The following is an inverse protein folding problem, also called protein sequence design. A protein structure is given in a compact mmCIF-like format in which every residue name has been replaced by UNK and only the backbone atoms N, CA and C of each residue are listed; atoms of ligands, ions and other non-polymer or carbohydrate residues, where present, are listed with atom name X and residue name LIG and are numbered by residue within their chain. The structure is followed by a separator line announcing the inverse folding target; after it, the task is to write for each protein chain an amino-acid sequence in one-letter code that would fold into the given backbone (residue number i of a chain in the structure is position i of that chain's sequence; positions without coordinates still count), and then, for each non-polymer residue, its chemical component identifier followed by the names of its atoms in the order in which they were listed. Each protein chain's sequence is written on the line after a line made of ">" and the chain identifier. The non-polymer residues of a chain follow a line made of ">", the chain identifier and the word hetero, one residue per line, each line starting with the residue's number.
data_IF_975408448549
#
_entry.id   IF_975408448549
#
_cell.length_a   1.000
_cell.length_b   1.000
_cell.length_c   1.000
_cell.angle_alpha   90.00
_cell.angle_beta   90.00
_cell.angle_gamma   90.00
#
_symmetry.space_group_name_H-M   'P 1'
#
loop_
_entity.id
_entity.type
_entity.pdbx_description
1 polymer ?
#
# COMPACT_ATOMS: atom_id res chain seq x y z
N UNK A 1 -13.05 38.81 -21.08
CA UNK A 1 -12.49 37.74 -21.35
C UNK A 1 -12.48 36.75 -19.93
N UNK A 2 -12.77 35.74 -20.41
CA UNK A 2 -13.03 34.51 -19.61
C UNK A 2 -12.26 33.95 -18.86
N UNK A 3 -12.17 33.89 -17.35
CA UNK A 3 -11.69 32.99 -16.49
C UNK A 3 -12.57 32.18 -15.90
N UNK A 4 -12.05 30.55 -17.15
CA UNK A 4 -12.64 29.26 -16.44
C UNK A 4 -12.02 28.94 -15.33
N UNK A 5 -12.10 28.69 -14.10
CA UNK A 5 -11.67 27.68 -13.20
C UNK A 5 -12.15 26.59 -13.08
N UNK A 6 -11.45 25.80 -13.97
CA UNK A 6 -11.10 24.37 -13.93
C UNK A 6 -11.37 23.78 -12.36
N UNK A 7 -12.08 23.68 -11.53
CA UNK A 7 -12.00 22.60 -10.57
C UNK A 7 -12.09 21.16 -10.68
N UNK A 8 -10.98 20.77 -10.58
CA UNK A 8 -11.13 19.10 -11.07
C UNK A 8 -11.40 18.25 -9.55
N UNK A 9 -12.88 17.22 -10.08
CA UNK A 9 -13.02 16.51 -8.87
C UNK A 9 -11.87 15.18 -8.94
N UNK A 10 -11.21 15.07 -8.23
CA UNK A 10 -10.51 13.87 -7.45
C UNK A 10 -11.23 12.82 -7.29
N UNK A 11 -11.33 12.06 -7.98
CA UNK A 11 -11.70 10.81 -8.17
C UNK A 11 -10.58 9.71 -6.60
N UNK A 12 -11.37 9.97 -5.59
CA UNK A 12 -10.35 8.99 -4.59
C UNK A 12 -10.44 7.82 -5.02
N UNK A 13 -9.67 7.34 -5.80
CA UNK A 13 -9.42 5.53 -5.49
C UNK A 13 -8.68 5.65 -4.42
N UNK A 14 -8.90 5.03 -3.66
CA UNK A 14 -8.80 4.34 -2.45
C UNK A 14 -7.05 3.00 -2.61
N UNK A 15 -6.26 3.47 -2.82
CA UNK A 15 -5.15 2.77 -3.33
C UNK A 15 -4.23 3.46 -2.13
N UNK A 16 -3.87 2.33 -1.25
CA UNK A 16 -2.46 3.04 -0.09
C UNK A 16 -1.21 3.17 -1.03
N UNK A 17 -1.01 4.37 -1.15
CA UNK A 17 0.77 4.13 -1.54
C UNK A 17 1.57 5.00 -0.40
N UNK A 18 2.04 3.98 0.05
CA UNK A 18 2.84 3.88 1.19
C UNK A 18 4.27 5.18 0.60
N UNK A 19 4.09 5.82 0.58
CA UNK A 19 5.68 7.54 1.00
C UNK A 19 5.80 7.55 2.15
N UNK A 20 7.01 7.11 2.91
CA UNK A 20 7.87 7.32 4.37
C UNK A 20 8.36 8.93 3.57
N UNK A 21 7.78 10.11 4.32
CA UNK A 21 8.90 11.03 4.28
C UNK A 21 8.90 11.71 6.02
N UNK A 22 9.82 11.69 6.53
CA UNK A 22 9.85 12.37 7.84
C UNK A 22 9.59 14.54 7.45
N UNK A 23 9.08 14.71 8.47
CA UNK A 23 8.78 16.04 8.78
C UNK A 23 7.97 17.06 8.18
N UNK A 24 7.45 17.68 8.60
CA UNK A 24 7.08 18.24 10.09
C UNK A 24 5.70 18.11 10.52
N UNK A 25 4.86 18.22 11.90
CA UNK A 25 3.94 19.31 11.82
C UNK A 25 2.52 18.72 11.71
N UNK A 26 1.66 17.61 12.04
CA UNK A 26 0.29 17.58 11.56
C UNK A 26 -0.44 18.05 13.41
N UNK A 27 -1.20 18.71 13.36
CA UNK A 27 -2.11 18.52 15.10
C UNK A 27 -2.74 17.15 14.60
N UNK A 28 -2.23 16.48 16.49
CA UNK A 28 -3.08 15.37 16.89
C UNK A 28 -4.67 15.22 16.73
N UNK A 29 -4.80 13.94 15.67
CA UNK A 29 -6.33 13.77 15.64
C UNK A 29 -6.02 12.16 16.81
N UNK A 30 -7.00 12.72 17.89
CA UNK A 30 -7.03 11.48 18.85
C UNK A 30 -7.35 9.80 18.07
N UNK A 31 -6.33 8.84 18.67
CA UNK A 31 -7.28 7.60 17.77
C UNK A 31 -8.10 7.19 18.67
N UNK A 32 -9.58 6.63 18.75
CA UNK A 32 -10.40 5.89 19.22
C UNK A 32 -10.08 4.45 19.72
N UNK A 33 -9.72 4.84 20.48
CA UNK A 33 -9.80 3.47 21.59
C UNK A 33 -10.95 3.09 21.97
N UNK A 34 -11.69 1.69 21.82
CA UNK A 34 -12.43 1.00 22.14
C UNK A 34 -12.30 0.77 23.79
N UNK A 35 -13.25 1.24 24.44
CA UNK A 35 -13.58 0.62 25.81
C UNK A 35 -14.40 0.18 25.62
N UNK A 36 -14.31 -1.90 26.08
CA UNK A 36 -15.24 -2.21 27.12
C UNK A 36 -14.82 -2.71 28.00
N UNK A 37 -15.74 -2.22 28.88
CA UNK A 37 -15.54 -1.96 30.81
C UNK A 37 -16.29 -3.84 30.79
N UNK A 38 -15.53 -4.30 31.39
CA UNK A 38 -15.37 -5.58 32.83
C UNK A 38 -14.90 -5.38 33.74
N UNK A 39 -15.48 -4.64 34.78
CA UNK A 39 -14.62 -4.89 36.59
C UNK A 39 -15.25 -6.44 37.20
N UNK A 40 -13.92 -6.83 37.92
CA UNK A 40 -14.04 -7.34 38.93
C UNK A 40 -12.38 -7.45 39.73
N UNK A 41 -12.58 -6.82 40.43
CA UNK A 41 -11.53 -7.40 41.41
C UNK A 41 -11.92 -7.39 43.23
N UNK A 42 -11.73 -8.49 43.83
CA UNK A 42 -10.43 -7.39 44.80
C UNK A 42 -9.40 -8.26 45.42
N UNK A 43 -8.36 -7.88 45.42
CA UNK A 43 -7.66 -7.63 46.65
C UNK A 43 -7.41 -8.49 48.02
N UNK A 44 -5.86 -8.05 47.85
CA UNK A 44 -4.83 -8.36 49.52
C UNK A 44 -4.72 -9.80 50.07
N UNK A 45 -3.41 -9.75 49.73
CA UNK A 45 -2.75 -9.59 50.80
C UNK A 45 -1.11 -9.69 50.37
N UNK A 46 -0.21 -9.24 51.49
CA UNK A 46 0.85 -9.03 51.25
C UNK A 46 1.41 -9.61 52.49
N UNK A 47 3.09 -9.66 52.13
CA UNK A 47 4.27 -9.94 52.95
C UNK A 47 5.06 -10.84 53.54
N UNK A 48 6.24 -10.87 53.26
CA UNK A 48 7.44 -10.89 53.77
C UNK A 48 8.01 -12.78 54.38
N UNK A 49 9.66 -12.71 53.74
CA UNK A 49 10.27 -12.96 54.93
C UNK A 49 10.83 -14.42 55.08
N UNK A 50 11.59 -15.28 54.50
CA UNK A 50 12.90 -16.00 54.97
C UNK A 50 12.07 -17.75 55.76
N UNK A 51 12.40 -19.00 55.40
CA UNK A 51 13.55 -19.65 55.64
C UNK A 51 13.85 -20.67 54.83
N UNK A 52 15.26 -20.84 55.32
CA UNK A 52 16.15 -21.35 54.49
C UNK A 52 15.58 -22.71 54.06
N UNK A 53 15.81 -24.26 53.68
CA UNK A 53 16.30 -25.55 53.66
C UNK A 53 17.04 -25.86 52.22
N UNK A 54 17.94 -26.13 52.01
CA UNK A 54 18.87 -27.11 50.95
C UNK A 54 18.06 -28.47 50.86
N UNK A 55 17.64 -28.97 49.99
CA UNK A 55 17.76 -30.25 49.58
C UNK A 55 18.33 -30.35 47.87
N UNK A 56 19.54 -30.97 47.84
CA UNK A 56 20.22 -30.99 46.69
C UNK A 56 19.18 -32.14 45.74
N UNK A 57 18.56 -31.49 45.19
CA UNK A 57 18.34 -32.59 43.79
C UNK A 57 18.75 -32.01 42.72
N UNK A 58 19.37 -33.37 42.11
CA UNK A 58 19.95 -33.07 40.93
C UNK A 58 19.26 -33.36 40.02
N UNK A 59 19.14 -32.14 39.52
CA UNK A 59 18.46 -31.84 38.11
C UNK A 59 18.91 -32.37 36.99
N UNK A 60 18.86 -33.52 36.24
CA UNK A 60 19.17 -33.90 34.80
C UNK A 60 18.48 -32.98 34.23
N UNK A 61 19.05 -31.66 33.38
CA UNK A 61 19.46 -30.90 32.53
C UNK A 61 18.40 -31.52 31.49
N UNK A 62 17.58 -31.54 31.08
CA UNK A 62 17.25 -32.16 29.56
C UNK A 62 18.09 -31.18 28.61
N UNK A 63 18.86 -32.16 27.61
CA UNK A 63 19.85 -31.68 27.11
C UNK A 63 18.98 -30.47 25.52
N UNK A 64 19.38 -29.09 26.16
CA UNK A 64 19.43 -28.02 25.44
C UNK A 64 18.69 -28.54 24.07
N UNK A 65 17.53 -28.56 23.30
CA UNK A 65 17.73 -28.55 21.55
C UNK A 65 18.40 -27.51 21.21
N UNK A 66 19.41 -27.58 20.44
CA UNK A 66 20.07 -26.65 19.67
C UNK A 66 19.72 -25.19 19.38
N UNK A 67 19.13 -24.89 19.97
CA UNK A 67 18.64 -23.48 19.58
C UNK A 67 19.59 -22.29 18.99
N UNK A 68 19.77 -22.09 17.76
CA UNK A 68 21.21 -21.35 17.10
C UNK A 68 21.29 -20.13 18.02
N UNK A 69 22.86 -19.99 18.04
CA UNK A 69 23.01 -18.31 18.17
C UNK A 69 22.46 -17.69 18.13
N UNK A 70 21.73 -16.56 18.75
CA UNK A 70 21.01 -15.12 18.21
C UNK A 70 21.26 -14.89 17.20
N UNK A 71 23.12 -14.51 16.44
CA UNK A 71 23.84 -14.16 15.16
C UNK A 71 23.18 -15.62 14.40
N UNK A 72 23.51 -16.64 14.42
CA UNK A 72 23.72 -17.63 13.90
C UNK A 72 21.83 -17.30 12.89
N UNK A 73 21.10 -17.36 14.07
CA UNK A 73 19.69 -17.13 13.76
C UNK A 73 19.25 -15.78 12.57
N UNK A 74 19.88 -14.87 12.60
CA UNK A 74 20.36 -13.76 11.71
C UNK A 74 21.15 -13.85 10.96
N UNK A 75 21.94 -14.60 10.66
CA UNK A 75 22.33 -15.05 9.22
C UNK A 75 21.44 -15.77 8.44
N UNK A 76 20.98 -16.69 9.42
CA UNK A 76 20.06 -17.13 8.14
C UNK A 76 18.73 -16.51 7.97
N UNK A 77 18.38 -15.32 8.96
CA UNK A 77 17.16 -14.71 7.89
C UNK A 77 17.63 -14.05 6.80
N UNK A 78 19.10 -13.34 6.85
CA UNK A 78 19.49 -12.66 5.76
C UNK A 78 20.17 -13.10 4.59
N UNK A 79 20.13 -14.55 4.83
CA UNK A 79 20.14 -15.62 3.56
C UNK A 79 19.41 -16.07 2.89
N UNK A 80 18.25 -16.49 3.56
CA UNK A 80 16.89 -16.85 3.06
C UNK A 80 16.32 -15.75 2.36
N UNK A 81 15.76 -14.78 2.99
CA UNK A 81 15.46 -13.52 2.80
C UNK A 81 15.87 -12.90 1.03
N UNK A 82 14.85 -12.35 0.46
CA UNK A 82 14.59 -11.83 -0.91
C UNK A 82 13.82 -10.62 -0.96
N UNK A 83 13.68 -9.23 -1.67
CA UNK A 83 12.92 -8.32 -2.28
C UNK A 83 12.96 -7.26 -0.47
N UNK A 84 11.75 -6.94 -0.48
CA UNK A 84 11.43 -6.03 0.62
C UNK A 84 11.59 -6.82 1.98
N UNK A 85 11.58 -8.14 2.62
CA UNK A 85 11.86 -8.89 3.55
C UNK A 85 13.48 -8.84 3.82
N UNK A 86 14.43 -9.26 2.55
CA UNK A 86 15.86 -9.21 2.68
C UNK A 86 16.08 -7.92 3.24
N UNK A 87 15.71 -5.98 2.72
CA UNK A 87 15.86 -4.85 2.78
C UNK A 87 15.66 -4.83 4.06
N UNK A 88 14.31 -5.24 4.97
CA UNK A 88 14.09 -5.10 6.02
C UNK A 88 14.73 -5.71 7.33
N UNK A 89 14.92 -6.97 6.67
CA UNK A 89 16.21 -7.70 8.00
C UNK A 89 17.73 -6.95 7.31
N UNK A 90 18.03 -6.63 6.64
CA UNK A 90 19.25 -5.60 6.85
C UNK A 90 19.19 -4.51 7.72
N UNK A 91 18.16 -3.78 7.21
CA UNK A 91 17.99 -2.30 7.81
C UNK A 91 17.76 -2.23 9.48
N UNK A 92 16.84 -3.55 9.96
CA UNK A 92 16.90 -4.44 11.34
C UNK A 92 18.74 -4.62 11.53
N UNK A 93 19.25 -4.75 11.06
CA UNK A 93 20.40 -5.61 11.67
C UNK A 93 21.37 -4.22 11.75
N UNK A 94 21.41 -3.26 10.72
CA UNK A 94 22.26 -2.26 10.66
C UNK A 94 21.47 -1.21 11.80
N UNK A 95 20.32 -1.09 12.04
CA UNK A 95 20.27 -0.15 13.30
C UNK A 95 20.04 -0.65 14.67
N UNK A 96 19.77 -2.37 14.68
CA UNK A 96 20.09 -2.66 15.74
C UNK A 96 21.85 -2.60 16.36
N UNK A 97 22.61 -2.82 15.75
CA UNK A 97 24.07 -2.86 15.61
C UNK A 97 24.64 -1.23 15.74
N UNK A 98 24.26 -0.25 15.50
CA UNK A 98 24.01 0.80 15.14
C UNK A 98 23.42 1.70 17.15
N UNK A 99 22.51 1.04 17.25
CA UNK A 99 21.89 1.72 18.48
C UNK A 99 22.80 0.68 19.84
N UNK A 100 23.48 -0.31 19.72
CA UNK A 100 24.60 -0.86 20.71
C UNK A 100 26.14 -0.48 20.32
N UNK A 101 26.50 0.24 19.68
CA UNK A 101 27.35 0.91 18.93
C UNK A 101 28.76 -0.48 19.24
N UNK A 102 28.28 -1.41 18.12
CA UNK A 102 29.48 -2.62 18.04
C UNK A 102 28.83 -2.92 16.64
N UNK A 103 28.26 -2.48 15.48
CA UNK A 103 28.59 -2.77 14.43
C UNK A 103 29.71 -3.85 13.55
N UNK A 104 31.00 -3.42 13.94
CA UNK A 104 32.20 -3.91 13.36
C UNK A 104 32.52 -5.19 13.99
N UNK A 105 31.93 -5.37 15.00
CA UNK A 105 32.32 -6.85 15.79
C UNK A 105 30.90 -7.40 15.49
N UNK A 106 29.97 -7.05 15.52
CA UNK A 106 28.47 -8.04 14.67
C UNK A 106 28.70 -8.61 13.57
N UNK A 107 29.43 -7.30 12.24
CA UNK A 107 29.53 -7.81 11.07
C UNK A 107 30.80 -8.82 10.57
N UNK A 108 31.92 -8.78 11.91
CA UNK A 108 32.92 -9.64 11.78
C UNK A 108 32.73 -10.91 12.39
N UNK A 109 31.91 -10.99 12.70
CA UNK A 109 31.14 -12.19 13.59
C UNK A 109 30.00 -12.99 12.69
N UNK A 110 28.88 -11.98 11.74
CA UNK A 110 28.25 -12.95 11.09
C UNK A 110 29.42 -13.42 9.79
N UNK A 111 30.47 -13.00 9.01
CA UNK A 111 31.57 -13.49 8.33
C UNK A 111 31.20 -14.89 7.88
N UNK A 112 31.10 -15.45 9.39
CA UNK A 112 31.45 -17.00 9.35
C UNK A 112 30.17 -17.77 9.32
N UNK A 113 29.01 -17.41 9.29
CA UNK A 113 27.79 -18.01 8.90
C UNK A 113 27.25 -17.53 7.83
N UNK A 114 27.86 -16.90 6.61
CA UNK A 114 26.84 -16.25 5.52
C UNK A 114 28.06 -16.68 4.51
N UNK A 115 27.48 -17.05 3.46
CA UNK A 115 27.74 -17.07 2.29
C UNK A 115 28.32 -15.65 1.63
N UNK A 116 29.94 -15.63 1.07
CA UNK A 116 30.41 -14.70 0.68
C UNK A 116 29.62 -13.28 -0.23
N UNK A 117 28.95 -13.45 -1.15
CA UNK A 117 28.44 -12.66 -1.52
C UNK A 117 26.96 -12.26 -0.79
N UNK A 118 26.12 -12.88 -0.16
CA UNK A 118 25.39 -12.47 1.10
C UNK A 118 25.83 -11.65 2.23
N UNK A 119 27.21 -11.62 2.44
CA UNK A 119 27.85 -10.98 3.23
C UNK A 119 28.57 -9.63 3.03
N UNK A 120 28.70 -9.86 1.72
CA UNK A 120 28.84 -8.29 1.07
C UNK A 120 28.12 -7.37 0.81
N UNK A 121 26.92 -8.13 0.47
CA UNK A 121 25.66 -7.59 0.05
C UNK A 121 25.22 -6.60 1.65
N UNK A 122 25.43 -7.38 2.81
CA UNK A 122 24.83 -6.98 4.07
C UNK A 122 26.02 -5.78 4.26
N UNK A 123 27.40 -6.02 4.26
CA UNK A 123 28.45 -4.85 4.77
C UNK A 123 28.37 -3.63 3.78
N UNK A 124 27.80 -4.33 2.14
CA UNK A 124 28.30 -2.75 1.31
C UNK A 124 26.72 -2.25 1.07
N UNK A 125 25.77 -2.54 1.98
CA UNK A 125 23.84 -1.83 1.14
C UNK A 125 24.45 -0.66 1.21
N UNK A 126 24.23 0.00 2.36
CA UNK A 126 23.92 1.64 2.47
C UNK A 126 25.03 2.03 1.28
N UNK A 127 25.84 2.15 1.12
CA UNK A 127 27.23 2.48 -0.10
C UNK A 127 26.03 2.41 -1.56
N UNK A 128 26.04 0.64 -1.83
CA UNK A 128 24.93 0.87 -2.78
C UNK A 128 23.76 0.76 -2.84
N UNK A 129 23.16 1.04 -2.29
CA UNK A 129 22.23 1.65 -2.00
C UNK A 129 21.79 2.80 -2.65
N UNK A 130 22.83 3.99 -1.63
CA UNK A 130 22.95 5.64 -2.38
C UNK A 130 23.05 5.24 -3.70
N UNK A 131 24.20 4.55 -4.26
CA UNK A 131 24.73 4.27 -5.71
C UNK A 131 23.26 4.20 -6.61
N UNK A 132 22.50 3.07 -5.93
CA UNK A 132 21.39 2.68 -6.76
C UNK A 132 20.61 4.24 -6.81
N UNK A 133 19.92 4.83 -5.46
CA UNK A 133 19.05 5.95 -5.88
C UNK A 133 19.76 6.91 -6.59
N UNK A 134 20.81 7.41 -6.79
CA UNK A 134 21.57 8.17 -7.61
C UNK A 134 21.62 8.02 -9.29
N UNK A 135 21.58 6.43 -9.57
CA UNK A 135 21.28 5.83 -10.85
C UNK A 135 20.58 6.25 -11.38
N UNK A 136 19.11 5.72 -10.27
CA UNK A 136 17.74 5.42 -10.83
C UNK A 136 17.29 7.14 -11.18
N UNK A 137 17.56 7.57 -10.07
CA UNK A 137 17.55 9.51 -10.63
C UNK A 137 17.65 10.21 -11.68
N UNK A 138 18.99 9.68 -12.30
CA UNK A 138 19.54 9.60 -13.31
C UNK A 138 18.82 8.67 -14.58
N UNK A 139 18.07 7.77 -14.38
CA UNK A 139 17.72 7.15 -15.64
C UNK A 139 16.21 7.93 -15.92
N UNK A 140 16.31 7.93 -17.79
CA UNK A 140 15.71 8.90 -18.19
C UNK A 140 14.92 7.70 -18.93
N UNK A 141 13.24 7.36 -19.11
CA UNK A 141 12.92 6.48 -19.84
C UNK A 141 11.95 7.39 -21.09
N UNK A 142 12.10 6.65 -22.19
CA UNK A 142 11.60 7.67 -23.51
C UNK A 142 9.85 6.91 -23.40
N UNK A 143 9.06 7.91 -23.38
CA UNK A 143 7.87 7.77 -23.39
C UNK A 143 7.50 6.74 -24.21
N UNK A 144 8.07 6.67 -25.39
CA UNK A 144 7.52 6.00 -26.58
C UNK A 144 8.33 4.44 -26.78
N UNK A 145 9.46 4.67 -25.81
CA UNK A 145 9.79 2.77 -25.33
C UNK A 145 8.93 1.61 -24.88
N UNK A 146 8.61 0.73 -25.68
CA UNK A 146 8.21 -0.44 -24.97
C UNK A 146 8.29 -0.51 -23.69
N UNK A 147 7.40 -1.21 -22.87
CA UNK A 147 7.72 -1.32 -21.23
C UNK A 147 8.38 -2.81 -21.49
N UNK A 148 8.60 -3.79 -21.94
CA UNK A 148 9.75 -4.34 -22.03
C UNK A 148 10.96 -3.64 -22.17
N UNK A 149 11.59 -2.95 -23.19
CA UNK A 149 12.70 -1.84 -22.95
C UNK A 149 13.01 -1.40 -21.80
N UNK A 150 12.25 -0.87 -21.34
CA UNK A 150 12.48 -0.13 -20.52
C UNK A 150 12.85 -0.58 -18.76
N UNK A 151 11.82 -2.14 -18.78
CA UNK A 151 12.27 -2.62 -17.88
C UNK A 151 13.68 -3.40 -17.85
N UNK A 152 13.97 -3.62 -19.21
CA UNK A 152 14.76 -4.09 -19.48
C UNK A 152 16.32 -3.13 -19.01
N UNK A 153 16.17 -1.77 -18.92
CA UNK A 153 17.05 -0.90 -18.82
C UNK A 153 17.58 -0.63 -17.53
N UNK A 154 16.14 -0.68 -16.65
CA UNK A 154 16.14 -0.52 -15.16
C UNK A 154 16.60 -1.81 -14.88
N UNK A 155 16.66 -2.42 -14.78
CA UNK A 155 17.17 -4.15 -14.37
C UNK A 155 19.01 -4.65 -14.70
N UNK A 156 19.12 -4.36 -16.04
CA UNK A 156 20.47 -4.12 -16.47
C UNK A 156 21.09 -2.56 -15.13
N UNK A 157 20.47 -1.55 -15.37
CA UNK A 157 21.42 -0.97 -14.33
C UNK A 157 21.27 -1.12 -12.39
N UNK A 158 20.34 -2.00 -12.49
CA UNK A 158 20.30 -2.30 -11.26
C UNK A 158 21.81 -3.85 -11.17
N UNK A 159 21.58 -4.39 -12.65
CA UNK A 159 22.81 -5.14 -12.44
C UNK A 159 24.54 -4.76 -12.31
N UNK A 160 24.31 -3.39 -12.64
CA UNK A 160 25.76 -2.13 -12.84
C UNK A 160 26.14 -2.38 -11.51
N UNK A 161 25.04 -2.27 -10.83
CA UNK A 161 25.54 -1.71 -8.75
C UNK A 161 25.65 -2.61 -8.23
N UNK A 162 24.92 -3.58 -8.44
CA UNK A 162 24.48 -4.89 -7.74
C UNK A 162 25.46 -6.48 -7.89
N UNK A 163 25.57 -6.13 -9.43
CA UNK A 163 25.30 -7.94 -9.92
C UNK A 163 24.73 -8.15 -10.05
N UNK A 164 24.84 -9.68 -9.57
CA UNK A 164 23.74 -11.09 -9.64
C UNK A 164 23.07 -10.72 -8.43
N UNK A 165 23.33 -10.38 -7.51
CA UNK A 165 22.55 -9.58 -6.43
C UNK A 165 21.40 -8.73 -6.76
N UNK A 166 21.16 -8.13 -7.74
CA UNK A 166 20.04 -7.38 -8.26
C UNK A 166 18.60 -7.85 -8.29
N UNK A 167 18.75 -9.27 -8.57
CA UNK A 167 17.62 -10.48 -8.39
C UNK A 167 16.87 -10.93 -6.82
N UNK A 168 18.15 -10.93 -6.51
CA UNK A 168 17.77 -10.82 -4.62
C UNK A 168 17.28 -9.63 -3.91
N UNK A 169 17.88 -8.22 -4.13
CA UNK A 169 17.37 -7.57 -3.44
C UNK A 169 16.34 -6.90 -3.78
N UNK A 170 16.20 -7.03 -5.33
CA UNK A 170 14.86 -6.67 -6.20
C UNK A 170 13.65 -7.89 -6.32
N UNK A 171 14.30 -9.03 -6.06
CA UNK A 171 13.28 -9.88 -6.17
C UNK A 171 12.06 -9.85 -6.63
N UNK A 172 10.95 -8.68 -5.36
CA UNK A 172 9.76 -8.32 -5.49
C UNK A 172 9.55 -7.41 -6.63
N UNK A 173 10.56 -6.80 -6.90
CA UNK A 173 10.30 -5.54 -8.16
C UNK A 173 9.72 -6.53 -9.24
N UNK A 174 11.47 -7.26 -9.41
CA UNK A 174 11.57 -8.14 -10.57
C UNK A 174 10.45 -8.83 -11.11
N UNK A 175 9.98 -9.61 -9.93
CA UNK A 175 8.53 -10.44 -10.60
C UNK A 175 7.58 -9.77 -10.68
N UNK A 176 7.32 -8.34 -9.89
CA UNK A 176 5.84 -7.54 -10.48
C UNK A 176 6.61 -6.80 -12.05
N UNK A 177 7.17 -6.76 -12.46
CA UNK A 177 7.97 -6.40 -13.77
C UNK A 177 7.50 -7.21 -14.53
N UNK A 178 8.26 -8.47 -14.50
CA UNK A 178 8.12 -9.52 -15.36
C UNK A 178 6.61 -10.37 -15.75
N UNK A 179 6.11 -10.30 -14.52
CA UNK A 179 4.27 -9.92 -14.80
C UNK A 179 3.66 -9.60 -15.43
N UNK A 180 3.62 -8.05 -15.16
CA UNK A 180 3.16 -7.25 -15.90
C UNK A 180 3.86 -7.41 -17.49
N UNK A 181 4.73 -7.56 -17.98
CA UNK A 181 5.05 -7.79 -19.31
C UNK A 181 4.73 -9.38 -19.96
N UNK A 182 4.23 -10.16 -18.52
CA UNK A 182 3.42 -11.62 -19.57
C UNK A 182 1.94 -11.03 -19.69
N UNK A 183 1.91 -10.29 -18.67
CA UNK A 183 -0.21 -10.05 -18.63
C UNK A 183 -0.06 -9.25 -19.78
N UNK A 184 0.73 -8.19 -20.54
CA UNK A 184 0.57 -7.77 -22.27
C UNK A 184 -0.35 -8.67 -22.75
N UNK A 185 0.01 -10.36 -22.60
CA UNK A 185 -0.32 -10.72 -23.59
C UNK A 185 -2.19 -11.43 -23.44
N UNK A 186 -2.65 -10.60 -22.20
CA UNK A 186 -4.67 -10.34 -22.04
C UNK A 186 -4.51 -9.63 -22.86
N UNK A 187 -4.28 -8.35 -23.53
CA UNK A 187 -4.68 -7.81 -24.21
C UNK A 187 -4.70 -8.25 -25.44
N UNK A 188 -4.75 -9.31 -26.43
CA UNK A 188 -4.84 -9.78 -27.18
C UNK A 188 -5.82 -11.32 -26.93
N UNK A 189 -5.91 -11.44 -25.94
CA UNK A 189 -6.92 -11.98 -25.37
C UNK A 189 -8.01 -12.30 -25.95
N UNK A 190 -8.97 -13.37 -26.30
CA UNK A 190 -10.35 -13.32 -26.51
C UNK A 190 -11.34 -12.61 -25.04
N UNK A 191 -12.13 -12.12 -24.80
CA UNK A 191 -13.05 -12.31 -23.58
C UNK A 191 -13.64 -13.63 -23.31
N UNK A 192 -13.63 -13.87 -23.86
CA UNK A 192 -14.47 -15.70 -23.43
C UNK A 192 -12.91 -16.71 -23.03
N UNK A 193 -11.80 -16.58 -23.79
CA UNK A 193 -10.53 -17.07 -22.59
C UNK A 193 -9.66 -16.30 -21.95
N UNK A 194 -9.96 -15.09 -21.65
CA UNK A 194 -9.73 -14.20 -20.53
C UNK A 194 -8.91 -14.63 -18.72
N UNK A 195 -10.15 -15.35 -18.29
CA UNK A 195 -10.18 -16.12 -17.21
C UNK A 195 -9.64 -16.95 -17.29
N UNK A 196 -9.23 -18.14 -18.19
CA UNK A 196 -8.19 -19.12 -18.49
C UNK A 196 -7.22 -18.64 -18.86
N UNK A 197 -6.72 -17.83 -19.21
CA UNK A 197 -5.85 -17.12 -19.71
C UNK A 197 -4.95 -16.47 -18.16
N UNK A 198 -5.25 -15.54 -17.71
CA UNK A 198 -5.76 -14.98 -16.64
C UNK A 198 -5.05 -15.99 -15.23
N UNK A 199 -5.81 -17.69 -15.07
CA UNK A 199 -5.42 -18.30 -14.00
C UNK A 199 -4.35 -19.21 -14.15
N UNK A 200 -3.92 -19.16 -15.66
CA UNK A 200 -2.65 -19.67 -16.41
C UNK A 200 -1.33 -18.96 -15.83
N UNK A 201 -1.42 -17.22 -16.29
CA UNK A 201 -0.41 -16.38 -15.67
C UNK A 201 -0.43 -16.55 -14.38
N UNK A 202 -1.59 -16.46 -13.24
CA UNK A 202 -1.04 -16.63 -11.95
C UNK A 202 -0.32 -18.27 -11.46
N UNK A 203 -0.86 -19.04 -12.14
CA UNK A 203 -0.18 -20.84 -12.00
C UNK A 203 1.22 -20.54 -12.54
N UNK A 204 1.52 -19.57 -13.53
CA UNK A 204 2.59 -19.35 -14.01
C UNK A 204 3.54 -18.52 -13.00
N UNK A 205 3.18 -18.34 -12.12
CA UNK A 205 4.17 -16.84 -11.00
C UNK A 205 4.08 -17.52 -9.90
N UNK A 206 3.38 -19.36 -9.39
CA UNK A 206 3.15 -19.66 -8.16
C UNK A 206 4.67 -19.68 -7.39
N UNK A 207 4.27 -19.21 -5.87
CA UNK A 207 5.62 -19.02 -4.99
C UNK A 207 6.10 -17.46 -5.19
N UNK A 208 5.49 -16.66 -6.18
CA UNK A 208 5.75 -15.12 -6.25
C UNK A 208 3.86 -14.13 -5.66
N UNK A 209 3.09 -15.02 -5.31
CA UNK A 209 1.87 -14.68 -4.80
C UNK A 209 1.65 -13.33 -3.99
N UNK A 210 2.51 -13.59 -2.95
CA UNK A 210 2.75 -12.18 -1.95
C UNK A 210 3.63 -11.20 -3.00
N UNK A 211 4.16 -10.93 -3.32
CA UNK A 211 4.87 -10.06 -3.96
C UNK A 211 4.74 -9.65 -5.52
N UNK A 212 3.32 -10.25 -5.64
CA UNK A 212 2.29 -9.73 -6.81
C UNK A 212 0.97 -9.62 -6.01
N UNK A 213 0.62 -9.75 -4.99
CA UNK A 213 -0.80 -9.20 -4.37
C UNK A 213 -1.71 -9.86 -5.15
N UNK A 214 -1.24 -11.73 -5.06
CA UNK A 214 -2.30 -12.26 -5.62
C UNK A 214 -2.58 -13.29 -4.96
N UNK A 215 -2.64 -13.12 -3.34
CA UNK A 215 -3.31 -13.70 -2.03
C UNK A 215 -4.58 -13.65 -1.63
N UNK A 216 -4.97 -14.95 -2.02
CA UNK A 216 -6.07 -15.13 -1.83
C UNK A 216 -7.04 -14.75 -3.14
N UNK A 217 -8.65 -14.87 -3.05
CA UNK A 217 -9.12 -15.07 -4.00
C UNK A 217 -9.76 -13.42 -4.81
N UNK A 218 -9.92 -12.99 -3.57
CA UNK A 218 -10.51 -11.57 -3.49
C UNK A 218 -9.08 -10.75 -4.57
N UNK A 219 -7.98 -10.73 -3.99
CA UNK A 219 -6.60 -10.57 -4.66
C UNK A 219 -6.40 -10.33 -6.09
N UNK A 220 -6.77 -11.47 -6.48
CA UNK A 220 -6.92 -12.27 -7.52
C UNK A 220 -8.01 -12.06 -8.85
N UNK A 221 -9.18 -11.58 -7.99
CA UNK A 221 -10.33 -10.71 -8.51
C UNK A 221 -9.73 -9.12 -9.26
N UNK A 222 -9.42 -8.82 -8.35
CA UNK A 222 -9.08 -6.99 -8.03
C UNK A 222 -8.00 -7.52 -9.12
N UNK A 223 -6.92 -7.77 -9.14
CA UNK A 223 -5.68 -8.13 -10.51
C UNK A 223 -6.75 -8.49 -12.12
N UNK A 224 -7.37 -9.50 -11.69
CA UNK A 224 -7.90 -9.73 -13.16
C UNK A 224 -8.97 -8.26 -13.77
N UNK A 225 -9.42 -8.00 -13.03
CA UNK A 225 -10.33 -6.32 -13.59
C UNK A 225 -9.46 -5.48 -14.12
N UNK A 226 -8.11 -5.23 -13.20
CA UNK A 226 -7.12 -4.26 -13.07
C UNK A 226 -6.42 -4.72 -14.75
N UNK A 227 -6.55 -5.49 -14.80
CA UNK A 227 -5.50 -6.25 -16.22
C UNK A 227 -6.57 -6.26 -17.44
N UNK A 228 -7.95 -6.37 -17.15
CA UNK A 228 -9.17 -5.92 -18.13
C UNK A 228 -8.58 -5.14 -19.49
N UNK A 229 -8.63 -5.53 -20.90
CA UNK A 229 -7.53 -4.17 -21.69
C UNK A 229 -8.74 -3.13 -22.25
N UNK A 230 -8.47 -2.27 -22.12
CA UNK A 230 -8.78 -0.67 -21.78
C UNK A 230 -9.88 -0.60 -22.69
N UNK A 231 -9.40 -0.79 -24.37
CA UNK A 231 -10.07 -1.00 -25.63
C UNK A 231 -11.43 -1.92 -25.97
N UNK A 232 -11.43 -3.00 -24.73
CA UNK A 232 -12.62 -3.80 -24.55
C UNK A 232 -14.25 -2.80 -24.77
N UNK A 233 -15.09 -3.65 -25.57
CA UNK A 233 -16.46 -2.76 -25.24
C UNK A 233 -17.15 -3.02 -24.07
N UNK A 234 -17.81 -1.58 -23.53
CA UNK A 234 -18.75 -2.13 -22.30
C UNK A 234 -19.28 -3.20 -22.02
N UNK A 235 -20.06 -3.55 -23.23
CA UNK A 235 -20.90 -4.70 -22.48
C UNK A 235 -20.12 -5.94 -22.15
N UNK A 236 -18.87 -5.73 -23.29
CA UNK A 236 -18.15 -7.46 -22.83
C UNK A 236 -17.38 -6.99 -21.78
N UNK A 237 -16.69 -5.63 -21.40
CA UNK A 237 -16.00 -5.75 -20.10
C UNK A 237 -16.90 -5.97 -18.67
N UNK A 238 -18.25 -5.63 -18.91
CA UNK A 238 -19.47 -5.92 -18.29
C UNK A 238 -19.74 -7.59 -17.43
N UNK A 239 -19.61 -8.03 -18.70
CA UNK A 239 -19.62 -9.28 -18.67
C UNK A 239 -18.41 -10.16 -18.28
N UNK A 240 -17.76 -9.95 -18.65
CA UNK A 240 -15.94 -10.59 -18.03
C UNK A 240 -16.16 -10.03 -16.66
N UNK A 241 -16.25 -8.85 -15.68
CA UNK A 241 -16.28 -9.02 -14.60
C UNK A 241 -17.10 -9.61 -14.07
N UNK A 242 -18.72 -9.73 -14.10
CA UNK A 242 -19.48 -10.80 -13.97
C UNK A 242 -18.81 -12.04 -13.59
N UNK A 243 -18.24 -12.39 -14.71
CA UNK A 243 -17.57 -13.90 -14.96
C UNK A 243 -16.47 -14.04 -14.41
N UNK A 244 -15.54 -13.24 -13.85
CA UNK A 244 -14.38 -12.58 -12.69
C UNK A 244 -15.50 -13.00 -11.36
N UNK A 245 -15.79 -11.92 -11.07
CA UNK A 245 -16.71 -12.24 -9.58
C UNK A 245 -17.28 -13.81 -9.63
N UNK A 246 -18.49 -14.55 -10.42
CA UNK A 246 -18.47 -16.03 -10.08
C UNK A 246 -17.50 -16.88 -9.71
N UNK A 247 -16.09 -16.26 -10.41
CA UNK A 247 -15.03 -17.16 -10.19
C UNK A 247 -13.93 -17.00 -9.21
N UNK A 248 -14.27 -15.92 -8.49
CA UNK A 248 -12.84 -15.47 -7.52
C UNK A 248 -13.74 -14.93 -6.09
N UNK A 249 -14.84 -14.53 -6.08
CA UNK A 249 -15.53 -13.90 -5.04
C UNK A 249 -16.73 -15.06 -4.37
N UNK A 250 -16.98 -15.09 -3.15
CA UNK A 250 -17.84 -15.55 -2.36
C UNK A 250 -19.22 -14.64 -2.59
N UNK A 251 -20.33 -15.03 -2.52
CA UNK A 251 -21.62 -14.36 -2.66
C UNK A 251 -21.68 -13.22 -1.48
N UNK A 252 -20.92 -13.60 -0.66
CA UNK A 252 -20.96 -12.11 0.19
C UNK A 252 -20.21 -11.34 -0.37
N UNK A 253 -19.04 -11.53 -0.50
CA UNK A 253 -18.41 -10.84 -1.06
C UNK A 253 -19.09 -9.70 -2.36
N UNK A 254 -19.61 -10.65 -3.61
CA UNK A 254 -20.23 -10.30 -4.33
C UNK A 254 -21.32 -9.27 -4.04
N UNK A 255 -22.09 -9.20 -3.12
CA UNK A 255 -23.13 -8.87 -2.75
C UNK A 255 -22.80 -7.29 -1.83
N UNK A 256 -21.32 -7.50 -1.13
CA UNK A 256 -20.86 -6.24 -0.89
C UNK A 256 -20.05 -5.47 -1.93
N UNK A 257 -20.04 -5.56 -3.16
CA UNK A 257 -18.99 -5.43 -3.82
C UNK A 257 -20.42 -4.50 -4.61
N UNK A 258 -21.45 -4.89 -4.93
CA UNK A 258 -22.71 -4.53 -5.66
C UNK A 258 -23.21 -3.45 -4.74
N UNK A 259 -23.54 -3.61 -3.41
CA UNK A 259 -23.89 -2.82 -2.28
C UNK A 259 -23.29 -1.33 -2.51
N UNK A 260 -21.29 -1.50 -2.95
CA UNK A 260 -20.55 -0.53 -2.62
C UNK A 260 -20.59 0.27 -4.16
N UNK A 261 -21.10 -0.23 -5.30
CA UNK A 261 -21.01 0.39 -6.36
C UNK A 261 -22.48 0.65 -6.33
N UNK A 262 -23.51 0.66 -5.80
CA UNK A 262 -24.90 1.51 -5.68
C UNK A 262 -24.69 2.57 -4.81
N UNK A 263 -24.00 2.21 -3.65
CA UNK A 263 -23.39 3.36 -2.85
C UNK A 263 -22.58 4.43 -3.74
N UNK A 264 -21.77 4.41 -4.42
CA UNK A 264 -20.70 5.41 -5.22
C UNK A 264 -21.71 6.10 -6.23
N UNK A 265 -22.88 5.04 -6.83
CA UNK A 265 -23.28 5.78 -7.99
C UNK A 265 -24.58 6.60 -7.35
N UNK A 266 -24.90 6.37 -6.30
CA UNK A 266 -25.80 7.41 -5.53
C UNK A 266 -25.04 8.95 -5.13
N UNK A 267 -23.74 8.43 -4.38
CA UNK A 267 -22.88 9.61 -4.11
C UNK A 267 -22.64 10.64 -5.42
N UNK A 268 -22.74 9.85 -6.30
CA UNK A 268 -22.06 10.63 -7.62
C UNK A 268 -23.19 11.21 -8.27
N UNK A 269 -24.56 10.82 -8.02
CA UNK A 269 -25.61 11.71 -8.21
C UNK A 269 -26.08 12.86 -7.29
N UNK A 270 -25.89 12.57 -5.95
CA UNK A 270 -25.66 13.56 -5.00
C UNK A 270 -24.87 14.73 -5.39
N UNK A 271 -23.52 14.76 -5.36
CA UNK A 271 -22.75 15.45 -5.83
C UNK A 271 -23.21 16.85 -7.39
N UNK A 272 -23.55 15.73 -8.10
CA UNK A 272 -23.63 16.29 -9.39
C UNK A 272 -25.42 17.32 -9.06
N UNK A 273 -26.34 16.63 -8.34
CA UNK A 273 -27.51 16.89 -8.23
C UNK A 273 -26.92 18.30 -6.99
N UNK A 274 -26.09 18.43 -6.17
CA UNK A 274 -25.89 19.52 -5.52
C UNK A 274 -25.19 20.80 -6.39
N UNK A 275 -24.08 20.34 -6.96
CA UNK A 275 -23.49 21.30 -7.91
C UNK A 275 -24.70 22.05 -8.91
N UNK A 276 -25.51 21.58 -9.44
CA UNK A 276 -26.67 21.72 -10.37
C UNK A 276 -27.58 22.83 -9.34
N UNK A 277 -27.50 22.54 -8.12
CA UNK A 277 -28.52 23.00 -7.49
C UNK A 277 -28.07 24.61 -6.32
N UNK A 278 -26.70 24.38 -6.37
CA UNK A 278 -25.91 25.16 -5.90
C UNK A 278 -25.54 26.61 -7.07
N UNK A 279 -25.25 26.01 -8.26
CA UNK A 279 -25.54 27.02 -9.39
C UNK A 279 -26.97 27.50 -9.55
N UNK A 280 -27.90 27.07 -9.24
CA UNK A 280 -29.06 27.68 -9.31
C UNK A 280 -29.16 28.80 -8.03
N UNK A 281 -28.81 28.49 -6.66
CA UNK A 281 -29.01 29.38 -5.72
C UNK A 281 -28.09 30.26 -6.25
N UNK A 282 -26.82 30.22 -6.54
CA UNK A 282 -25.65 31.37 -6.99
C UNK A 282 -26.61 32.50 -7.96
N UNK A 283 -26.59 31.87 -8.85
CA UNK A 283 -27.81 32.65 -10.03
C UNK A 283 -28.99 33.26 -9.18
N UNK A 284 -29.78 33.11 -8.28
CA UNK A 284 -30.36 33.84 -7.85
C UNK A 284 -30.04 34.82 -7.18
N UNK A 285 -28.84 34.38 -5.93
CA UNK A 285 -28.36 35.72 -5.06
C UNK A 285 -27.27 36.61 -6.53
N UNK A 286 -27.05 36.31 -7.41
CA UNK A 286 -26.58 37.07 -8.39
C UNK A 286 -27.51 38.14 -9.04
N UNK A 287 -28.73 37.86 -8.99
CA UNK A 287 -30.11 38.46 -9.57
C UNK A 287 -30.50 39.16 -8.29
N UNK A 288 -30.42 38.43 -6.61
CA UNK A 288 -30.85 39.28 -5.86
C UNK A 288 -29.93 40.83 -5.68
N UNK A 289 -28.45 40.46 -5.77
CA UNK A 289 -27.41 41.76 -5.82
C UNK A 289 -27.70 42.43 -6.42
N UNK A 290 -28.37 42.14 -7.70
CA UNK A 290 -28.21 43.03 -9.10
C UNK A 290 -30.22 43.83 -8.39
N UNK A 291 -30.97 43.87 -8.08
CA UNK A 291 -32.13 44.23 -7.87
C UNK A 291 -32.50 44.44 -5.87
N UNK A 292 -33.16 43.37 -5.49
CA UNK A 292 -33.51 43.55 -4.10
C UNK A 292 -32.40 43.94 -3.33
N UNK A 293 -31.25 43.94 -3.68
CA UNK A 293 -29.90 43.88 -2.83
C UNK A 293 -28.83 44.85 -3.00
N UNK A 294 -29.02 45.47 -3.95
CA UNK A 294 -28.97 46.49 -4.78
C UNK A 294 -27.93 47.56 -3.77
N UNK A 295 -28.27 47.82 -2.66
CA UNK A 295 -28.25 48.85 -1.93
C UNK A 295 -27.58 48.02 -0.51
N UNK A 296 -27.35 47.25 -0.90
CA UNK A 296 -26.41 46.46 0.09
C UNK A 296 -24.82 46.94 -0.08
N UNK A 297 -24.17 47.25 1.24
CA UNK A 297 -22.45 47.15 0.99
C UNK A 297 -22.12 45.78 0.81
N UNK A 298 -20.76 45.88 0.39
CA UNK A 298 -20.10 44.64 0.28
C UNK A 298 -20.03 43.42 0.94
N UNK A 299 -19.84 43.54 2.59
CA UNK A 299 -19.68 43.30 3.80
C UNK A 299 -20.85 42.72 3.89
N UNK A 300 -22.15 43.18 3.66
CA UNK A 300 -22.94 42.91 4.17
C UNK A 300 -23.65 41.92 3.23
N UNK A 301 -22.94 42.18 1.70
CA UNK A 301 -23.64 41.10 0.51
C UNK A 301 -22.83 39.93 1.11
N UNK A 302 -21.77 39.70 0.99
CA UNK A 302 -20.96 39.08 1.46
C UNK A 302 -21.54 37.85 2.84
N UNK A 303 -21.86 39.10 3.42
CA UNK A 303 -22.46 37.96 4.73
C UNK A 303 -23.67 37.51 4.74
N UNK A 304 -24.34 37.97 3.97
CA UNK A 304 -25.51 37.72 3.01
C UNK A 304 -25.34 36.18 2.43
N UNK A 305 -24.83 36.27 1.46
CA UNK A 305 -24.19 34.94 0.10
C UNK A 305 -23.84 34.01 1.05
N UNK A 306 -22.91 34.23 1.68
CA UNK A 306 -22.05 32.78 3.03
C UNK A 306 -23.35 32.43 3.96
N UNK A 307 -24.29 33.05 4.63
CA UNK A 307 -24.87 32.42 4.97
C UNK A 307 -26.07 31.63 4.64
N UNK A 308 -26.37 31.93 2.60
CA UNK A 308 -27.57 31.68 1.93
C UNK A 308 -27.08 30.16 1.64
N UNK A 309 -25.57 30.43 1.33
CA UNK A 309 -24.94 28.89 0.90
C UNK A 309 -24.92 28.15 2.27
N UNK A 310 -24.37 28.71 3.34
CA UNK A 310 -24.37 27.62 4.26
C UNK A 310 -25.88 27.11 4.58
N UNK A 311 -27.26 28.15 4.64
CA UNK A 311 -28.26 27.41 4.66
C UNK A 311 -28.42 26.24 3.70
N UNK A 312 -28.27 26.59 2.50
CA UNK A 312 -28.69 25.27 1.33
C UNK A 312 -27.85 23.88 1.52
N UNK A 313 -26.33 24.52 2.48
CA UNK A 313 -25.74 23.08 2.27
C UNK A 313 -26.41 22.06 3.40
N UNK A 314 -26.61 23.05 4.78
CA UNK A 314 -27.55 22.42 5.37
C UNK A 314 -29.26 21.37 4.85
N UNK A 315 -29.48 22.25 4.51
CA UNK A 315 -30.88 21.63 4.00
C UNK A 315 -30.40 20.65 3.20
N UNK A 316 -29.62 20.55 2.04
CA UNK A 316 -29.25 19.36 0.98
C UNK A 316 -28.61 18.49 1.39
N UNK A 317 -28.38 18.16 2.51
CA UNK A 317 -27.58 17.16 3.38
C UNK A 317 -27.87 16.73 4.48
N UNK A 318 -29.40 17.32 4.33
CA UNK A 318 -30.15 16.53 5.82
C UNK A 318 -30.98 15.73 5.66
N UNK A 319 -31.56 15.59 4.78
CA UNK A 319 -32.31 14.09 4.23
C UNK A 319 -31.09 13.02 4.12
#
# INVERSE_FOLDING_TARGET
>A
MKRIALVTVSAVVAGTIWFSSKGEKSESFLPFSSVLESATNPQVAASTSSTTNQTANKTIVPKAKDTPSPLKAIAGRLSDAKGRVLKDEIEAFWHSCMSDHNCESKLAELESYMAEERFALLANYHQLNSLWQQSVGNLMFDEHQPLASRIALLKAEARKIWGELADVIFADEFALYDFSLQAEQLDSTSPQDYVQTFEKLVQDWQGNQEALGLVGEQAKYERAVELIPKDMGHAERKALVEKLQQTYLSEQESEEIHAREQQVAQQKRQVRDYQSELQQLESKLATQRATSHAGLSDSDWQRYYQQAVADFRREFFAG
#
